data_IF_094236366394
#
_entry.id   IF_094236366394
#
_cell.length_a   1.000
_cell.length_b   1.000
_cell.length_c   1.000
_cell.angle_alpha   90.00
_cell.angle_beta   90.00
_cell.angle_gamma   90.00
#
_symmetry.space_group_name_H-M   'P 1'
#
loop_
_entity.id
_entity.type
_entity.pdbx_description
1 polymer ?
#
# COMPACT_ATOMS: atom_id res chain seq x y z
N UNK A 1 -19.95 -15.54 -5.20
CA UNK A 1 -21.29 -14.53 -5.22
C UNK A 1 -20.98 -13.49 -4.67
N UNK A 2 -20.85 -13.12 -3.12
CA UNK A 2 -20.66 -11.75 -2.53
C UNK A 2 -19.58 -10.46 -2.52
N UNK A 3 -18.29 -11.27 -3.48
CA UNK A 3 -17.16 -10.51 -3.87
C UNK A 3 -17.25 -9.50 -5.39
N UNK A 4 -18.25 -10.26 -5.83
CA UNK A 4 -18.95 -9.16 -7.24
C UNK A 4 -20.09 -8.47 -7.13
N UNK A 5 -20.58 -8.89 -6.11
CA UNK A 5 -22.48 -8.63 -5.45
C UNK A 5 -21.55 -7.04 -4.62
N UNK A 6 -20.73 -6.83 -4.09
CA UNK A 6 -20.28 -6.12 -3.40
C UNK A 6 -18.99 -5.08 -3.93
N UNK A 7 -18.37 -5.31 -4.98
CA UNK A 7 -17.72 -4.45 -6.13
C UNK A 7 -19.14 -3.74 -6.73
N UNK A 8 -19.97 -4.23 -7.14
CA UNK A 8 -21.63 -3.46 -7.38
C UNK A 8 -21.82 -2.62 -6.85
N UNK A 9 -21.99 -2.53 -5.15
CA UNK A 9 -22.40 -1.66 -4.11
C UNK A 9 -21.36 -0.30 -3.85
N UNK A 10 -19.92 -1.26 -3.75
CA UNK A 10 -18.84 -0.83 -3.89
C UNK A 10 -19.32 1.08 -4.63
N UNK A 11 -19.40 0.52 -6.57
CA UNK A 11 -19.52 1.60 -7.41
C UNK A 11 -20.82 2.52 -7.36
N UNK A 12 -22.25 2.19 -6.51
CA UNK A 12 -23.38 2.87 -5.97
C UNK A 12 -23.23 3.67 -5.72
N UNK A 13 -21.91 3.72 -4.17
CA UNK A 13 -21.95 4.89 -3.22
C UNK A 13 -21.34 6.15 -4.36
N UNK A 14 -20.34 6.46 -5.01
CA UNK A 14 -20.30 7.03 -5.56
C UNK A 14 -20.91 7.87 -6.62
N UNK A 15 -21.87 7.31 -6.73
CA UNK A 15 -22.30 7.73 -8.23
C UNK A 15 -24.41 7.73 -8.39
N UNK A 16 -24.52 8.80 -7.33
CA UNK A 16 -26.23 8.95 -7.53
C UNK A 16 -26.54 9.39 -8.56
N UNK A 17 -25.70 10.29 -9.23
CA UNK A 17 -25.74 11.49 -10.11
C UNK A 17 -25.81 10.40 -11.50
N UNK A 18 -24.11 9.88 -11.92
CA UNK A 18 -24.40 9.14 -13.81
C UNK A 18 -25.23 7.98 -13.90
N UNK A 19 -25.54 7.36 -12.41
CA UNK A 19 -26.41 5.78 -12.63
C UNK A 19 -27.74 6.09 -13.99
N UNK A 20 -27.94 7.82 -13.56
CA UNK A 20 -29.53 7.59 -14.39
C UNK A 20 -29.21 8.48 -16.00
N UNK A 21 -27.90 7.84 -16.26
CA UNK A 21 -27.19 8.45 -17.97
C UNK A 21 -27.11 7.12 -18.51
N UNK A 22 -26.44 6.12 -18.27
CA UNK A 22 -25.43 5.27 -18.73
C UNK A 22 -25.72 3.85 -17.79
N UNK A 23 -25.48 2.95 -18.98
CA UNK A 23 -25.93 1.50 -18.34
C UNK A 23 -24.27 0.73 -18.01
N UNK A 24 -23.49 1.55 -17.42
CA UNK A 24 -22.13 0.91 -16.89
C UNK A 24 -21.90 1.84 -15.18
N UNK A 25 -20.76 0.99 -14.84
CA UNK A 25 -20.56 1.17 -13.20
C UNK A 25 -19.34 1.76 -13.22
N UNK A 26 -18.90 2.76 -12.36
CA UNK A 26 -17.56 3.00 -12.49
C UNK A 26 -17.11 2.30 -10.74
N UNK A 27 -15.88 1.21 -11.37
CA UNK A 27 -14.85 1.22 -10.25
C UNK A 27 -14.05 1.88 -9.73
N UNK A 28 -13.53 2.09 -8.47
CA UNK A 28 -12.66 3.23 -7.81
C UNK A 28 -11.73 1.66 -7.58
N UNK A 29 -10.58 1.53 -8.64
CA UNK A 29 -9.41 0.56 -8.24
C UNK A 29 -8.84 0.54 -7.20
N UNK A 30 -8.19 1.80 -6.71
CA UNK A 30 -7.41 2.03 -5.78
C UNK A 30 -7.64 1.74 -4.61
N UNK A 31 -9.15 1.94 -4.78
CA UNK A 31 -10.03 2.11 -3.07
C UNK A 31 -10.41 0.18 -3.19
N UNK A 32 -10.42 -0.60 -4.26
CA UNK A 32 -10.52 -1.97 -4.41
C UNK A 32 -9.47 -2.88 -4.19
N UNK A 33 -7.90 -2.29 -4.37
CA UNK A 33 -6.80 -2.79 -4.22
C UNK A 33 -6.48 -3.04 -3.30
N UNK A 34 -6.30 -1.54 -2.24
CA UNK A 34 -6.04 -1.10 -1.19
C UNK A 34 -7.13 -2.13 0.08
N UNK A 35 -8.38 -2.56 -0.67
CA UNK A 35 -9.20 -3.28 1.03
C UNK A 35 -8.63 -4.87 0.68
N UNK A 36 -8.51 -5.21 -1.11
CA UNK A 36 -7.84 -6.37 -1.27
C UNK A 36 -7.05 -6.89 -0.33
N UNK A 37 -5.60 -5.79 -0.06
CA UNK A 37 -4.70 -6.16 0.33
C UNK A 37 -4.21 -5.84 1.26
N UNK A 38 -5.17 -4.96 2.31
CA UNK A 38 -5.39 -5.34 3.80
C UNK A 38 -6.18 -6.70 4.44
N UNK A 39 -7.25 -7.23 3.52
CA UNK A 39 -7.55 -8.44 3.76
C UNK A 39 -6.35 -9.66 3.73
N UNK A 40 -5.73 -9.64 2.66
CA UNK A 40 -4.59 -10.37 2.30
C UNK A 40 -3.54 -10.48 3.53
N UNK A 41 -2.97 -8.92 4.31
CA UNK A 41 -2.50 -8.52 5.25
C UNK A 41 -2.71 -9.45 6.12
N UNK A 42 -3.76 -8.99 6.75
CA UNK A 42 -4.64 -9.61 8.20
C UNK A 42 -4.81 -11.30 8.04
N UNK A 43 -4.69 -11.91 6.78
CA UNK A 43 -4.55 -13.29 6.86
C UNK A 43 -2.62 -14.22 6.85
N UNK A 44 -1.69 -13.18 6.40
CA UNK A 44 -0.62 -13.17 6.47
C UNK A 44 0.04 -12.64 7.88
N UNK A 45 -0.65 -11.64 8.21
CA UNK A 45 0.22 -11.26 9.32
C UNK A 45 -0.43 -11.59 10.68
N UNK A 46 -1.58 -11.34 11.04
CA UNK A 46 -2.43 -11.81 11.91
C UNK A 46 -2.84 -13.75 11.80
N UNK A 47 -3.46 -14.19 10.80
CA UNK A 47 -3.81 -15.16 10.29
C UNK A 47 -5.58 -15.06 10.28
N UNK A 48 -5.54 -13.82 9.96
CA UNK A 48 -7.50 -13.54 10.27
C UNK A 48 -7.80 -12.40 9.34
N UNK A 49 -8.91 -12.82 8.83
CA UNK A 49 -9.25 -12.07 7.35
C UNK A 49 -9.98 -11.40 8.10
N UNK A 50 -9.70 -9.94 7.37
CA UNK A 50 -11.25 -8.71 8.20
C UNK A 50 -11.80 -8.33 7.54
N UNK A 51 -12.12 -8.77 6.40
CA UNK A 51 -13.68 -9.15 5.49
C UNK A 51 -13.80 -7.62 4.92
N UNK A 52 -12.81 -7.29 4.43
CA UNK A 52 -13.42 -5.35 4.30
C UNK A 52 -13.59 -5.17 3.28
N UNK A 53 -13.38 -6.19 2.18
CA UNK A 53 -13.64 -6.33 0.84
C UNK A 53 -15.39 -6.92 0.58
N UNK A 54 -15.86 -7.32 1.75
CA UNK A 54 -17.07 -7.88 1.65
C UNK A 54 -18.09 -6.30 2.93
N UNK A 55 -17.47 -5.79 3.11
CA UNK A 55 -17.90 -4.50 3.65
C UNK A 55 -17.90 -4.61 5.37
N UNK A 56 -17.15 -5.53 5.83
CA UNK A 56 -16.91 -5.93 7.55
C UNK A 56 -15.68 -5.09 7.68
N UNK A 57 -15.62 -4.30 9.06
CA UNK A 57 -14.69 -3.64 10.16
C UNK A 57 -14.12 -2.77 9.21
N UNK A 58 -15.18 -1.77 8.94
CA UNK A 58 -14.32 -0.26 7.81
C UNK A 58 -14.12 0.54 8.76
N UNK A 59 -14.03 0.25 9.92
CA UNK A 59 -12.94 1.19 11.15
C UNK A 59 -11.64 0.81 10.91
N UNK A 60 -11.11 -0.51 9.96
CA UNK A 60 -9.43 -0.44 9.64
C UNK A 60 -9.77 0.71 8.59
N UNK A 61 -10.48 0.58 7.40
CA UNK A 61 -10.13 1.09 6.78
C UNK A 61 -10.38 2.58 7.36
N UNK A 62 -10.74 3.21 7.75
CA UNK A 62 -10.95 4.53 8.19
C UNK A 62 -9.67 5.36 8.86
N UNK A 63 -9.32 3.81 9.92
CA UNK A 63 -8.32 4.56 10.72
C UNK A 63 -6.95 4.25 10.05
N UNK A 64 -7.13 3.85 8.91
CA UNK A 64 -6.13 3.61 7.94
C UNK A 64 -5.73 4.85 7.38
N UNK A 65 -6.98 5.19 6.48
CA UNK A 65 -6.85 6.22 5.91
C UNK A 65 -6.80 7.45 6.45
N UNK A 66 -7.47 7.84 7.58
CA UNK A 66 -6.67 9.00 8.77
C UNK A 66 -5.51 8.60 9.16
N UNK A 67 -4.55 8.01 9.00
CA UNK A 67 -3.32 7.50 9.85
C UNK A 67 -2.55 8.53 8.09
N UNK A 68 -2.67 7.43 7.11
CA UNK A 68 -2.22 7.65 5.91
C UNK A 68 -2.17 8.72 4.80
N UNK A 69 -3.70 9.09 5.02
CA UNK A 69 -4.53 10.23 4.12
C UNK A 69 -3.13 11.26 3.97
N UNK A 70 -2.87 11.90 2.79
CA UNK A 70 -2.18 13.35 2.21
C UNK A 70 -3.23 15.00 2.72
N UNK A 71 -3.62 15.11 3.53
CA UNK A 71 -4.51 16.16 3.86
C UNK A 71 -3.95 17.01 4.46
N UNK A 72 -4.12 18.71 3.96
CA UNK A 72 -3.58 19.83 4.29
C UNK A 72 -3.08 20.04 5.72
N UNK A 73 -4.03 19.40 6.43
CA UNK A 73 -3.91 19.79 8.13
C UNK A 73 -2.79 18.93 8.51
N UNK A 74 -2.63 17.44 7.93
CA UNK A 74 -1.33 16.05 7.96
C UNK A 74 0.04 17.38 8.13
N UNK A 75 -0.35 17.79 6.53
CA UNK A 75 1.06 18.58 5.90
C UNK A 75 1.71 20.09 6.92
N UNK A 76 0.73 20.60 7.25
CA UNK A 76 0.53 21.60 8.31
C UNK A 76 1.44 20.91 9.68
N UNK A 77 0.77 19.84 10.10
CA UNK A 77 1.48 19.59 11.40
C UNK A 77 2.37 18.78 11.01
N UNK A 78 2.95 18.51 10.50
CA UNK A 78 4.36 17.67 9.68
C UNK A 78 5.25 18.94 9.76
N UNK A 79 4.95 20.37 8.93
CA UNK A 79 6.12 21.32 8.88
C UNK A 79 5.70 21.70 10.37
N UNK A 80 4.50 21.87 11.18
CA UNK A 80 5.02 22.52 12.65
C UNK A 80 6.25 21.13 13.42
N UNK A 81 5.87 20.56 13.25
CA UNK A 81 6.31 19.44 13.83
C UNK A 81 7.80 19.01 13.45
N UNK A 82 8.12 20.07 12.30
CA UNK A 82 9.70 20.29 11.89
C UNK A 82 10.19 21.22 12.47
N UNK A 83 9.80 22.15 12.51
CA UNK A 83 10.27 23.71 12.78
C UNK A 83 10.21 23.92 14.47
N UNK A 84 8.77 23.79 14.70
CA UNK A 84 8.35 24.36 16.35
C UNK A 84 9.49 23.42 17.29
N UNK A 85 9.55 23.92 18.35
CA UNK A 85 9.59 23.08 19.57
C UNK A 85 8.47 21.94 20.10
N UNK A 86 8.83 20.82 20.72
CA UNK A 86 7.76 19.75 20.87
C UNK A 86 6.69 20.53 22.40
N UNK A 87 7.17 21.08 22.86
CA UNK A 87 6.27 22.19 24.11
C UNK A 87 5.45 22.70 23.11
N UNK A 88 5.50 23.43 22.14
CA UNK A 88 4.55 24.47 21.68
C UNK A 88 3.57 23.99 20.86
N UNK A 89 4.35 22.50 20.23
CA UNK A 89 3.25 21.33 19.50
C UNK A 89 2.11 20.68 20.76
N UNK A 90 2.44 20.77 22.13
CA UNK A 90 1.48 20.46 23.24
C UNK A 90 0.99 21.03 24.01
N UNK A 91 1.24 22.60 23.76
CA UNK A 91 0.07 23.55 24.13
C UNK A 91 -0.63 23.30 22.97
N UNK A 92 -0.55 22.97 21.65
CA UNK A 92 -1.44 23.76 20.74
C UNK A 92 -2.74 22.88 20.47
N UNK A 93 -2.58 21.53 21.03
CA UNK A 93 -4.06 20.96 21.22
C UNK A 93 -4.42 20.56 19.86
N UNK A 94 -4.05 20.15 18.82
CA UNK A 94 -4.08 20.21 17.56
C UNK A 94 -4.90 19.06 17.32
N UNK A 95 -6.38 19.08 16.77
CA UNK A 95 -7.27 18.15 16.97
C UNK A 95 -6.93 17.05 15.36
N UNK A 96 -6.20 17.15 14.62
CA UNK A 96 -5.65 16.04 13.66
C UNK A 96 -4.78 15.21 14.10
N UNK A 97 -3.79 16.00 15.33
CA UNK A 97 -3.66 15.05 16.24
C UNK A 97 -3.72 14.04 16.91
N UNK A 98 -4.71 14.18 17.47
CA UNK A 98 -5.73 13.86 18.56
C UNK A 98 -6.60 12.64 17.30
N UNK A 99 -7.35 13.11 16.24
CA UNK A 99 -7.78 12.30 15.53
C UNK A 99 -6.86 10.88 15.23
N UNK A 100 -5.30 11.10 14.63
CA UNK A 100 -4.50 10.30 14.60
C UNK A 100 -4.03 9.44 15.66
N UNK A 101 -3.97 9.75 16.95
CA UNK A 101 -4.24 8.93 18.13
C UNK A 101 -5.19 8.12 18.43
N UNK A 102 -6.29 8.58 18.02
CA UNK A 102 -7.48 7.66 18.07
C UNK A 102 -7.46 7.06 16.55
N UNK A 103 -7.31 6.60 15.24
CA UNK A 103 -6.66 5.95 14.50
C UNK A 103 -5.68 4.83 14.62
N UNK A 104 -5.25 5.40 15.73
CA UNK A 104 -3.93 4.62 15.95
C UNK A 104 -4.31 3.66 17.07
N UNK A 105 -4.88 4.21 17.97
CA UNK A 105 -5.34 3.29 18.80
C UNK A 105 -6.53 1.98 18.34
N UNK A 106 -7.32 2.69 17.65
CA UNK A 106 -8.27 1.80 16.91
C UNK A 106 -7.42 0.34 16.25
N UNK A 107 -6.64 0.47 15.70
CA UNK A 107 -5.74 -0.75 14.82
C UNK A 107 -4.84 -1.44 15.87
N UNK A 108 -4.14 -0.75 17.18
CA UNK A 108 -3.47 -1.19 18.06
C UNK A 108 -4.36 -1.90 19.36
N UNK A 109 -6.08 -2.00 19.51
CA UNK A 109 -6.63 -2.78 19.94
C UNK A 109 -7.01 -3.73 19.44
N UNK A 110 -7.30 -3.42 17.45
CA UNK A 110 -7.96 -5.05 17.06
C UNK A 110 -6.54 -5.94 17.15
N UNK A 111 -5.25 -5.42 16.88
CA UNK A 111 -3.94 -6.39 16.61
C UNK A 111 -3.82 -6.98 18.27
N UNK A 112 -4.06 -6.18 19.08
CA UNK A 112 -4.09 -6.50 20.49
C UNK A 112 -5.12 -7.68 21.04
N UNK A 113 -6.25 -7.35 20.61
CA UNK A 113 -7.75 -8.44 20.86
C UNK A 113 -7.39 -10.06 20.10
N UNK A 114 -6.59 -9.65 18.61
CA UNK A 114 -6.20 -10.55 17.98
C UNK A 114 -4.91 -11.65 18.29
N UNK A 115 -4.09 -11.10 19.04
CA UNK A 115 -2.95 -11.66 19.57
C UNK A 115 -3.24 -12.20 20.80
N UNK A 116 -3.91 -11.76 21.51
CA UNK A 116 -4.77 -11.96 22.77
C UNK A 116 -5.52 -13.88 22.46
N UNK A 117 -6.37 -13.66 21.57
CA UNK A 117 -7.28 -14.99 21.10
C UNK A 117 -6.69 -16.03 20.35
N UNK A 118 -5.09 -15.41 19.86
CA UNK A 118 -4.45 -16.56 19.10
C UNK A 118 -3.26 -17.23 20.08
N UNK A 119 -3.58 -16.38 21.70
CA UNK A 119 -2.72 -17.49 22.54
C UNK A 119 -0.87 -16.81 21.98
N UNK A 120 -0.37 -15.89 21.29
CA UNK A 120 0.46 -16.10 20.57
C UNK A 120 1.27 -14.70 21.63
N UNK A 121 0.82 -14.31 22.91
CA UNK A 121 1.47 -13.43 23.53
C UNK A 121 1.40 -14.00 24.81
N UNK A 122 2.44 -15.23 25.57
CA UNK A 122 2.72 -16.06 26.31
C UNK A 122 3.90 -15.52 27.35
N UNK A 123 4.47 -13.85 26.25
CA UNK A 123 5.35 -13.22 27.20
C UNK A 123 5.09 -11.79 27.72
N UNK A 124 6.09 -11.34 28.39
CA UNK A 124 6.02 -10.45 29.57
C UNK A 124 5.17 -8.81 28.73
N UNK A 125 4.58 -8.20 29.49
CA UNK A 125 3.99 -7.12 28.74
C UNK A 125 4.75 -6.15 27.70
N UNK A 126 5.98 -6.02 28.38
CA UNK A 126 7.09 -5.36 27.27
C UNK A 126 6.89 -5.98 25.71
N UNK A 127 6.67 -6.79 25.99
CA UNK A 127 7.14 -7.78 24.41
C UNK A 127 5.73 -7.89 23.71
N UNK A 128 4.57 -7.79 24.62
CA UNK A 128 3.09 -7.65 23.89
C UNK A 128 3.10 -6.31 23.12
N UNK A 129 3.76 -4.81 24.02
CA UNK A 129 3.49 -3.79 23.38
C UNK A 129 4.14 -3.49 22.19
N UNK A 130 5.74 -4.26 22.28
CA UNK A 130 6.28 -4.05 21.19
C UNK A 130 5.59 -5.07 19.64
N UNK A 131 5.22 -6.35 19.69
CA UNK A 131 4.48 -7.16 19.15
C UNK A 131 3.48 -6.37 18.33
N UNK A 132 2.29 -5.55 19.35
CA UNK A 132 1.47 -4.45 18.61
C UNK A 132 1.98 -3.17 18.04
N UNK A 133 3.33 -2.86 18.75
CA UNK A 133 3.64 -2.06 17.49
C UNK A 133 3.85 -2.41 16.25
N UNK A 134 4.47 -3.48 15.71
CA UNK A 134 5.39 -3.96 14.50
C UNK A 134 4.31 -4.62 14.03
N UNK A 135 2.90 -4.96 14.39
CA UNK A 135 1.59 -5.35 13.73
C UNK A 135 1.03 -4.57 13.30
N UNK A 136 0.86 -3.10 14.12
CA UNK A 136 0.42 -1.91 13.46
C UNK A 136 1.09 -1.99 12.20
N UNK A 137 2.56 -1.68 12.53
CA UNK A 137 3.27 -1.54 11.07
C UNK A 137 3.20 -2.27 10.08
N UNK A 138 3.11 -3.47 10.14
CA UNK A 138 2.90 -4.75 8.98
C UNK A 138 1.46 -4.20 8.45
N UNK A 139 0.27 -3.99 9.41
CA UNK A 139 -0.75 -3.62 8.93
C UNK A 139 -1.34 -2.60 8.16
N UNK A 140 -0.37 -1.40 8.59
CA UNK A 140 -0.06 -0.36 8.00
C UNK A 140 0.79 -0.09 6.96
N UNK A 141 1.41 -0.90 6.34
CA UNK A 141 2.44 -1.02 5.40
C UNK A 141 1.88 -1.62 4.50
N UNK A 142 0.55 -3.09 4.37
CA UNK A 142 -0.08 -3.82 3.56
C UNK A 142 -1.00 -2.88 2.92
N UNK A 143 -1.23 -1.70 3.27
CA UNK A 143 -2.61 -1.16 2.49
C UNK A 143 -2.12 -0.56 1.58
N UNK A 144 -1.30 0.70 1.90
CA UNK A 144 -0.56 1.51 1.05
C UNK A 144 -0.22 0.94 0.04
N UNK A 145 1.20 0.35 -0.07
CA UNK A 145 2.61 0.20 -0.78
C UNK A 145 1.82 -1.03 -1.82
N UNK A 146 1.19 -1.97 -0.88
CA UNK A 146 0.92 -2.72 -2.02
C UNK A 146 -0.36 -3.00 -2.87
N UNK A 147 -1.23 -2.30 -2.42
CA UNK A 147 -2.82 -1.86 -3.22
C UNK A 147 -2.67 0.09 -3.79
N UNK A 148 -1.29 0.50 -4.06
CA UNK A 148 -1.40 1.26 -4.55
C UNK A 148 -0.07 0.58 -5.92
N UNK A 149 0.60 -0.42 -5.65
CA UNK A 149 1.28 -1.05 -6.60
C UNK A 149 0.30 -1.97 -7.88
N UNK A 150 -0.83 -2.70 -6.55
CA UNK A 150 -2.13 -3.05 -7.45
C UNK A 150 -2.42 -2.15 -8.62
N UNK A 151 -3.15 -1.54 -8.31
CA UNK A 151 -3.59 -0.63 -8.83
C UNK A 151 -2.83 0.02 -9.88
N UNK A 152 -1.03 0.68 -9.94
CA UNK A 152 -0.51 0.72 -10.90
C UNK A 152 -0.56 -0.14 -12.08
N UNK A 153 -0.51 -1.84 -11.73
CA UNK A 153 -0.63 -2.86 -12.60
C UNK A 153 -1.76 -2.50 -12.99
N UNK A 154 -2.67 -2.39 -12.85
CA UNK A 154 -4.42 -2.59 -13.17
C UNK A 154 -4.38 -1.76 -14.76
N UNK A 155 -3.50 -0.27 -14.20
CA UNK A 155 -3.51 0.66 -15.07
C UNK A 155 -2.56 0.50 -16.13
N UNK A 156 -1.76 -0.02 -15.99
CA UNK A 156 -0.66 -0.45 -16.77
C UNK A 156 -1.02 -1.27 -18.14
N UNK A 157 -1.73 -2.40 -17.46
CA UNK A 157 -2.69 -3.46 -18.02
C UNK A 157 -3.65 -2.93 -19.12
N UNK A 158 -4.41 -1.68 -18.65
CA UNK A 158 -5.71 -1.31 -18.86
C UNK A 158 -4.89 -0.21 -20.65
N UNK A 159 -3.61 -0.02 -20.13
CA UNK A 159 -3.33 0.78 -20.87
C UNK A 159 -2.91 0.26 -22.18
N UNK A 160 -2.27 -0.85 -22.18
CA UNK A 160 -1.46 -1.85 -23.10
C UNK A 160 -2.05 -3.18 -23.25
N UNK A 161 -3.36 -3.27 -24.13
CA UNK A 161 -4.22 -4.36 -24.30
C UNK A 161 -2.94 -5.51 -24.58
N UNK A 162 -2.53 -5.13 -25.21
CA UNK A 162 -1.36 -6.50 -26.23
C UNK A 162 -0.38 -6.95 -24.73
N UNK A 163 0.01 -6.36 -23.88
CA UNK A 163 0.53 -6.65 -22.73
C UNK A 163 -0.50 -7.58 -21.74
N UNK A 164 -1.55 -7.48 -21.85
CA UNK A 164 -2.84 -7.50 -20.84
C UNK A 164 -3.36 -9.44 -21.59
N UNK A 165 -3.12 -9.09 -23.05
CA UNK A 165 -3.66 -10.33 -23.77
C UNK A 165 -2.30 -11.55 -23.37
N UNK A 166 -1.17 -11.01 -23.72
CA UNK A 166 0.03 -12.10 -23.18
C UNK A 166 -0.07 -12.51 -21.98
N UNK A 167 -0.37 -11.67 -21.01
CA UNK A 167 -0.64 -12.14 -19.71
C UNK A 167 -1.77 -13.47 -19.45
N UNK A 168 -2.72 -12.77 -20.42
CA UNK A 168 -3.50 -13.75 -20.01
C UNK A 168 -3.89 -15.41 -20.88
N UNK A 169 -2.84 -15.23 -21.73
CA UNK A 169 -2.41 -16.71 -22.71
C UNK A 169 -1.58 -17.41 -21.42
N UNK A 170 -0.49 -16.39 -20.57
CA UNK A 170 0.42 -17.20 -19.78
C UNK A 170 -0.73 -17.88 -19.03
N UNK A 171 -1.43 -17.07 -18.00
CA UNK A 171 -2.23 -17.19 -16.70
C UNK A 171 -3.36 -18.56 -17.50
N UNK A 172 -3.87 -18.21 -18.89
CA UNK A 172 -4.68 -19.55 -18.50
C UNK A 172 -3.84 -20.96 -18.89
N UNK A 173 -2.48 -21.22 -19.22
CA UNK A 173 -1.97 -22.23 -18.85
C UNK A 173 -1.88 -22.91 -17.76
N UNK A 174 -1.93 -21.73 -16.89
CA UNK A 174 -1.32 -21.90 -15.07
C UNK A 174 -3.42 -22.15 -14.48
N UNK A 175 -4.22 -21.77 -15.03
CA UNK A 175 -5.21 -21.37 -14.09
C UNK A 175 -6.11 -22.52 -15.01
N UNK A 176 -6.90 -23.10 -13.35
CA UNK A 176 -8.25 -24.44 -14.06
C UNK A 176 -9.27 -23.80 -15.04
N UNK A 177 -10.43 -24.33 -15.15
CA UNK A 177 -11.74 -23.28 -15.75
C UNK A 177 -12.23 -22.67 -14.79
N UNK A 178 -12.07 -22.69 -13.68
CA UNK A 178 -12.24 -21.73 -12.77
C UNK A 178 -11.84 -20.00 -12.29
N UNK A 179 -10.60 -20.34 -13.24
CA UNK A 179 -10.03 -19.42 -12.88
C UNK A 179 -8.86 -19.21 -11.62
N UNK A 180 -8.80 -20.85 -10.75
CA UNK A 180 -7.99 -21.15 -10.01
C UNK A 180 -7.09 -20.99 -10.30
N UNK A 181 -5.89 -20.73 -9.27
CA UNK A 181 -4.38 -21.59 -9.51
C UNK A 181 -4.65 -23.13 -9.24
N UNK A 182 -3.77 -23.48 -10.28
CA UNK A 182 -3.37 -24.91 -10.12
C UNK A 182 -2.45 -24.69 -8.69
N UNK A 183 -3.20 -26.23 -8.18
CA UNK A 183 -2.24 -26.26 -6.97
C UNK A 183 -0.60 -26.48 -6.46
N UNK A 184 -0.45 -26.85 -7.91
CA UNK A 184 1.24 -26.94 -7.78
C UNK A 184 1.59 -25.90 -8.95
N UNK A 185 1.02 -24.49 -9.10
CA UNK A 185 1.50 -22.98 -9.70
C UNK A 185 2.53 -22.56 -8.93
N UNK A 186 3.75 -22.38 -9.69
CA UNK A 186 5.21 -21.49 -9.11
C UNK A 186 5.05 -20.58 -9.39
N UNK A 187 4.17 -18.89 -8.92
CA UNK A 187 4.63 -18.23 -9.27
C UNK A 187 5.49 -17.43 -9.87
N UNK A 188 6.72 -17.94 -9.63
CA UNK A 188 8.46 -17.45 -9.87
C UNK A 188 8.47 -17.58 -11.07
N UNK A 189 7.71 -18.65 -12.15
CA UNK A 189 7.88 -19.17 -12.91
C UNK A 189 7.06 -18.58 -13.89
N UNK A 190 6.40 -17.56 -13.68
CA UNK A 190 5.68 -17.12 -14.68
C UNK A 190 6.15 -15.59 -15.18
N UNK A 191 7.01 -15.84 -16.63
CA UNK A 191 8.03 -14.93 -16.86
C UNK A 191 7.02 -13.65 -17.38
N UNK A 192 5.90 -13.78 -17.82
CA UNK A 192 5.09 -12.68 -18.18
C UNK A 192 4.48 -11.46 -17.15
N UNK A 193 3.92 -12.37 -16.28
CA UNK A 193 3.12 -12.30 -15.00
C UNK A 193 4.37 -11.13 -14.21
N UNK A 194 5.69 -11.67 -13.91
CA UNK A 194 6.85 -11.10 -13.34
C UNK A 194 7.41 -10.08 -13.94
N UNK A 195 7.37 -9.72 -15.56
CA UNK A 195 7.68 -8.98 -16.74
C UNK A 195 7.28 -7.73 -16.21
N UNK A 196 5.23 -7.90 -16.31
CA UNK A 196 4.45 -7.01 -16.20
C UNK A 196 4.73 -5.83 -14.72
N UNK A 197 4.53 -6.99 -13.55
CA UNK A 197 4.79 -6.63 -12.14
C UNK A 197 6.06 -5.72 -12.05
N UNK A 198 7.25 -6.43 -12.71
CA UNK A 198 8.37 -5.71 -12.28
C UNK A 198 8.53 -4.05 -13.16
N UNK A 199 7.81 -4.11 -14.45
CA UNK A 199 7.96 -3.05 -15.40
C UNK A 199 6.94 -2.03 -14.73
N UNK A 200 6.03 -2.17 -14.33
CA UNK A 200 4.75 -1.22 -13.78
C UNK A 200 5.49 -1.11 -12.27
N UNK A 201 6.33 -1.52 -11.88
CA UNK A 201 7.09 -0.91 -10.02
C UNK A 201 8.15 -0.44 -10.66
N UNK A 202 8.82 -0.83 -11.31
CA UNK A 202 9.89 0.55 -12.54
C UNK A 202 9.22 1.98 -12.43
N UNK A 203 8.08 2.07 -13.08
CA UNK A 203 7.50 3.44 -13.75
C UNK A 203 6.98 3.92 -12.51
N UNK A 204 6.45 3.05 -11.71
CA UNK A 204 5.47 3.75 -10.44
C UNK A 204 5.55 3.04 -9.55
N UNK A 205 6.65 3.36 -8.75
CA UNK A 205 7.06 2.30 -7.33
C UNK A 205 6.55 3.15 -6.00
N UNK A 206 6.28 2.32 -5.57
CA UNK A 206 5.62 2.42 -4.12
C UNK A 206 5.81 3.93 -3.51
N UNK A 207 7.76 3.53 -3.25
CA UNK A 207 8.08 4.59 -2.73
C UNK A 207 8.79 5.42 -4.00
N UNK A 208 8.45 6.95 -4.35
CA UNK A 208 9.28 8.20 -4.90
C UNK A 208 10.02 8.21 -4.77
N UNK A 209 10.57 8.53 -3.03
CA UNK A 209 11.54 9.10 -2.42
C UNK A 209 12.09 8.44 -1.19
N UNK A 210 13.23 8.32 -1.12
CA UNK A 210 13.93 7.44 0.27
C UNK A 210 14.85 8.29 0.97
N UNK A 211 15.21 8.19 2.04
CA UNK A 211 15.94 9.22 3.02
C UNK A 211 17.33 8.21 3.88
N UNK A 212 18.07 8.43 3.98
CA UNK A 212 19.08 8.35 5.07
C UNK A 212 19.91 9.39 5.63
N UNK A 213 20.32 8.87 7.09
CA UNK A 213 20.96 10.00 7.72
C UNK A 213 22.19 9.97 7.99
N UNK A 214 22.99 10.22 7.51
CA UNK A 214 24.38 10.09 7.93
C UNK A 214 25.07 10.12 9.56
N UNK A 215 25.48 9.12 10.44
CA UNK A 215 25.50 9.18 11.24
C UNK A 215 27.18 9.26 12.01
N UNK A 216 27.74 9.40 10.87
CA UNK A 216 29.00 9.96 10.72
C UNK A 216 29.54 10.63 9.66
N UNK A 217 30.42 11.34 9.49
CA UNK A 217 31.27 12.04 8.56
C UNK A 217 31.64 10.69 7.73
N UNK A 218 31.34 10.62 6.62
CA UNK A 218 31.47 9.40 5.60
C UNK A 218 31.74 9.75 3.73
N UNK A 219 32.47 8.91 3.15
CA UNK A 219 32.16 9.37 1.86
C UNK A 219 31.30 8.63 0.95
N UNK A 220 30.18 9.04 -0.12
CA UNK A 220 29.79 8.51 -1.12
C UNK A 220 30.43 8.32 -2.27
N UNK A 221 30.74 7.48 -2.97
CA UNK A 221 31.64 7.65 -3.84
C UNK A 221 32.87 8.36 -3.52
N UNK A 222 32.98 9.79 -4.18
CA UNK A 222 34.26 11.02 -4.06
C UNK A 222 33.84 12.09 -3.77
N UNK A 223 32.47 11.75 -3.28
CA UNK A 223 31.41 12.81 -2.75
C UNK A 223 31.53 12.77 -0.91
N UNK A 224 32.00 13.62 -0.15
CA UNK A 224 32.33 13.79 1.52
C UNK A 224 30.89 14.13 1.83
N UNK A 225 30.35 13.86 2.83
CA UNK A 225 29.49 13.66 3.46
C UNK A 225 29.25 13.81 4.96
N UNK A 226 29.13 14.96 5.58
CA UNK A 226 29.07 15.45 7.34
C UNK A 226 27.98 14.70 7.99
N UNK A 227 28.25 14.27 8.87
CA UNK A 227 27.53 13.74 9.89
C UNK A 227 26.23 14.75 10.34
N UNK A 228 24.59 14.16 10.52
CA UNK A 228 23.95 14.79 10.10
C UNK A 228 23.16 15.19 8.68
N UNK A 229 24.08 14.97 7.68
CA UNK A 229 23.11 15.40 6.29
C UNK A 229 22.39 13.87 5.94
N UNK A 230 20.88 14.72 5.68
CA UNK A 230 20.12 13.65 4.81
C UNK A 230 20.39 12.98 3.40
N UNK A 231 21.07 12.20 2.80
CA UNK A 231 20.94 11.76 1.60
C UNK A 231 19.09 11.20 1.03
N UNK A 232 19.32 11.87 -0.10
CA UNK A 232 17.79 11.32 -0.59
C UNK A 232 18.24 10.61 -1.81
N UNK A 233 17.46 9.33 -2.03
CA UNK A 233 17.42 8.56 -3.30
C UNK A 233 16.19 8.49 -3.97
N UNK A 234 15.92 8.98 -5.44
CA UNK A 234 14.78 9.07 -5.42
C UNK A 234 14.61 7.76 -6.77
N UNK A 235 13.70 6.39 -5.92
CA UNK A 235 13.47 5.33 -7.44
C UNK A 235 13.13 5.77 -8.89
N UNK A 236 12.39 6.79 -8.49
CA UNK A 236 11.42 6.90 -9.68
C UNK A 236 12.38 8.22 -10.63
N UNK A 237 13.02 8.63 -9.88
CA UNK A 237 14.15 9.56 -10.91
C UNK A 237 15.03 8.80 -11.81
N UNK A 238 15.26 7.52 -10.82
CA UNK A 238 16.48 6.49 -11.08
C UNK A 238 15.79 5.95 -12.63
N UNK A 239 14.55 5.65 -12.00
CA UNK A 239 13.85 4.50 -13.21
C UNK A 239 13.80 4.78 -14.62
N UNK A 240 13.33 6.00 -14.80
CA UNK A 240 13.03 6.94 -15.98
C UNK A 240 14.21 7.67 -16.28
N UNK A 241 15.12 7.22 -16.19
CA UNK A 241 16.76 8.10 -16.29
C UNK A 241 17.05 7.49 -17.41
N UNK A 242 16.91 8.38 -19.09
CA UNK A 242 17.33 7.75 -19.90
C UNK A 242 19.00 6.87 -20.48
N UNK A 243 19.77 7.71 -19.88
CA UNK A 243 20.90 6.92 -19.52
C UNK A 243 21.36 5.84 -19.02
N UNK A 244 20.68 5.04 -18.15
CA UNK A 244 20.68 3.78 -18.03
C UNK A 244 19.72 2.91 -17.92
N UNK A 245 18.74 3.45 -18.46
CA UNK A 245 17.28 2.30 -19.05
C UNK A 245 16.74 3.04 -20.76
N UNK A 246 17.62 3.70 -21.45
CA UNK A 246 17.78 3.95 -22.94
C UNK A 246 16.71 4.99 -23.46
N UNK A 247 16.21 5.38 -24.61
CA UNK A 247 15.23 6.11 -25.17
C UNK A 247 13.89 6.01 -24.85
N UNK A 248 13.54 4.82 -24.40
CA UNK A 248 12.36 4.42 -24.22
C UNK A 248 11.78 4.43 -22.53
N UNK A 249 12.70 4.71 -21.55
CA UNK A 249 12.81 4.31 -20.27
C UNK A 249 11.36 4.82 -19.66
N UNK A 250 10.60 6.02 -20.08
CA UNK A 250 9.24 6.40 -19.95
C UNK A 250 8.24 5.54 -20.30
N UNK A 251 8.60 4.70 -21.40
CA UNK A 251 7.52 3.38 -21.70
C UNK A 251 7.31 2.62 -21.13
N UNK A 252 5.68 1.99 -20.76
CA UNK A 252 5.92 0.87 -19.96
C UNK A 252 6.43 -0.36 -21.24
N UNK A 253 7.06 -1.33 -21.12
CA UNK A 253 7.60 -2.21 -21.49
C UNK A 253 8.03 -3.35 -20.96
N UNK A 254 6.85 -4.60 -21.03
CA UNK A 254 7.14 -5.70 -20.05
C UNK A 254 7.88 -6.89 -21.04
N UNK A 255 9.38 -7.29 -20.90
CA UNK A 255 9.79 -7.78 -21.78
C UNK A 255 10.60 -7.14 -22.88
#
# INVERSE_FOLDING_TARGET
>A
MQFVDRILELCATDDTKHKAKHNYTIVPITKVTAMVSLDVTGIIALGTDFEIIVGKNHEIVEAHEMLFSNSKDKRLLFLLYNIAPQWVLDLLRIPVANKMDHAHNILANICRQILRERNLGRSNLSDETNAIAQLVVIVGGGYESIGSTLAWVVYCLARHPEAQEDLRKELAEFCDSLGNLKADAEYDKLPVLNAVVMEATRLYPAFTLLFRKAIRDTMIGEQPIRKGTFVGMCPRAINYAHHLWGPDAAKFIPG
#
